data_IF_487638330430
#
_entry.id   IF_487638330430
#
_cell.length_a   1.000
_cell.length_b   1.000
_cell.length_c   1.000
_cell.angle_alpha   90.00
_cell.angle_beta   90.00
_cell.angle_gamma   90.00
#
_symmetry.space_group_name_H-M   'P 1'
#
loop_
_entity.id
_entity.type
_entity.pdbx_description
1 polymer ?
#
# COMPACT_ATOMS: atom_id res chain seq x y z
N UNK A 1 -18.11 7.37 -19.95
CA UNK A 1 -18.75 6.88 -18.40
C UNK A 1 -18.61 7.42 -17.53
N UNK A 2 -19.91 7.64 -16.67
CA UNK A 2 -19.99 8.50 -15.46
C UNK A 2 -18.54 8.54 -14.19
N UNK A 3 -18.53 10.14 -13.84
CA UNK A 3 -17.74 9.86 -12.89
C UNK A 3 -18.01 8.72 -11.41
N UNK A 4 -17.39 8.12 -10.67
CA UNK A 4 -17.87 7.44 -10.07
C UNK A 4 -18.13 8.23 -8.85
N UNK A 5 -19.13 7.42 -8.02
CA UNK A 5 -19.92 8.14 -6.87
C UNK A 5 -18.33 8.19 -5.45
N UNK A 6 -18.90 8.95 -4.69
CA UNK A 6 -17.73 8.71 -3.61
C UNK A 6 -17.78 7.14 -2.80
N UNK A 7 -19.12 7.08 -2.31
CA UNK A 7 -19.19 5.96 -1.51
C UNK A 7 -18.61 4.25 -2.27
N UNK A 8 -19.24 4.56 -4.04
CA UNK A 8 -18.77 3.36 -4.77
C UNK A 8 -16.91 2.90 -4.49
N UNK A 9 -16.31 4.29 -4.58
CA UNK A 9 -14.65 4.64 -4.56
C UNK A 9 -14.44 3.79 -3.07
N UNK A 10 -15.07 3.64 -2.02
CA UNK A 10 -15.00 3.86 -0.76
C UNK A 10 -15.77 2.10 -0.34
N UNK A 11 -16.42 1.37 -0.98
CA UNK A 11 -17.28 0.35 -0.82
C UNK A 11 -16.18 -0.80 -0.41
N UNK A 12 -15.46 -1.03 -0.90
CA UNK A 12 -14.47 -2.12 -1.31
C UNK A 12 -13.90 -2.30 0.84
N UNK A 13 -13.51 -1.05 0.40
CA UNK A 13 -12.78 -0.58 1.53
C UNK A 13 -13.39 -0.79 3.19
N UNK A 14 -14.54 -0.01 3.16
CA UNK A 14 -15.81 -0.62 3.98
C UNK A 14 -15.74 -2.00 4.22
N UNK A 15 -15.96 -2.82 3.37
CA UNK A 15 -16.25 -4.02 3.13
C UNK A 15 -15.30 -4.84 4.54
N UNK A 16 -14.12 -4.46 3.48
CA UNK A 16 -12.85 -5.30 4.36
C UNK A 16 -12.14 -4.86 5.37
N UNK A 17 -12.59 -3.51 5.73
CA UNK A 17 -12.39 -3.32 7.43
C UNK A 17 -13.18 -3.76 7.86
N UNK A 18 -14.51 -4.12 7.61
CA UNK A 18 -15.65 -4.59 8.39
C UNK A 18 -15.86 -6.32 8.92
N UNK A 19 -15.40 -6.44 7.79
CA UNK A 19 -15.15 -7.74 7.66
C UNK A 19 -13.62 -8.48 8.51
N UNK A 20 -12.51 -7.26 8.92
CA UNK A 20 -11.59 -7.01 9.81
C UNK A 20 -11.82 -6.95 11.83
N UNK A 21 -13.45 -6.23 11.56
CA UNK A 21 -13.71 -6.10 12.90
C UNK A 21 -13.03 -4.36 12.97
N UNK A 22 -12.81 -3.66 11.71
CA UNK A 22 -12.68 -2.04 12.35
C UNK A 22 -13.40 -1.33 11.43
N UNK A 23 -14.81 -1.30 11.93
CA UNK A 23 -15.59 -0.59 11.63
C UNK A 23 -15.16 1.22 11.78
N UNK A 24 -15.49 1.94 10.98
CA UNK A 24 -15.21 3.59 11.05
C UNK A 24 -16.37 4.22 11.69
N UNK A 25 -17.80 3.52 11.11
CA UNK A 25 -18.88 3.92 11.54
C UNK A 25 -18.69 3.79 13.15
N UNK A 26 -18.30 3.05 13.84
CA UNK A 26 -18.08 2.78 15.15
C UNK A 26 -17.33 3.06 16.39
N UNK A 27 -17.24 3.91 17.06
CA UNK A 27 -16.22 4.25 18.03
C UNK A 27 -15.05 3.67 18.60
N UNK A 28 -15.73 1.93 18.88
CA UNK A 28 -15.09 1.02 19.33
C UNK A 28 -14.56 -0.44 18.43
N UNK A 29 -13.48 -0.78 18.03
CA UNK A 29 -13.49 -2.21 18.00
C UNK A 29 -13.94 -3.25 18.11
N UNK A 30 -14.26 -3.95 17.83
CA UNK A 30 -14.92 -5.35 17.91
C UNK A 30 -13.83 -6.62 18.18
N UNK A 31 -14.75 -7.35 19.06
CA UNK A 31 -14.34 -8.34 19.52
C UNK A 31 -13.41 -9.21 18.06
N UNK A 32 -13.84 -9.42 17.28
CA UNK A 32 -13.54 -10.35 15.82
C UNK A 32 -11.81 -9.14 15.23
N UNK A 33 -11.92 -7.73 15.79
CA UNK A 33 -10.61 -7.13 15.19
C UNK A 33 -9.43 -7.99 16.59
N UNK A 34 -9.64 -8.36 17.79
CA UNK A 34 -8.91 -8.78 18.59
C UNK A 34 -8.54 -9.90 17.89
N UNK A 35 -9.35 -10.82 17.87
CA UNK A 35 -9.28 -12.51 17.42
C UNK A 35 -8.46 -12.60 16.38
N UNK A 36 -8.45 -11.28 15.58
CA UNK A 36 -8.05 -11.57 14.10
C UNK A 36 -6.30 -11.18 14.31
N UNK A 37 -6.35 -10.11 15.27
CA UNK A 37 -5.10 -9.93 15.65
C UNK A 37 -4.07 -10.93 16.36
N UNK A 38 -4.75 -11.66 17.39
CA UNK A 38 -4.20 -12.68 17.91
C UNK A 38 -3.47 -14.08 16.93
N UNK A 39 -4.57 -14.34 15.80
CA UNK A 39 -3.82 -14.65 14.78
C UNK A 39 -3.34 -15.06 14.08
N UNK A 40 -3.02 -13.96 13.73
CA UNK A 40 -1.68 -13.19 13.11
C UNK A 40 -0.85 -13.31 14.02
N UNK A 41 -0.71 -12.78 14.95
CA UNK A 41 0.59 -13.32 16.06
C UNK A 41 0.52 -14.85 15.99
N UNK A 42 -0.24 -15.00 16.14
CA UNK A 42 0.24 -17.01 16.33
C UNK A 42 0.79 -17.33 15.28
N UNK A 43 0.32 -17.23 13.56
CA UNK A 43 0.98 -17.35 12.85
C UNK A 43 2.65 -16.93 12.73
N UNK A 44 2.59 -15.44 13.50
CA UNK A 44 4.19 -15.02 12.83
C UNK A 44 4.94 -15.39 13.87
N UNK A 45 4.61 -16.01 15.09
CA UNK A 45 5.20 -17.06 15.82
C UNK A 45 5.94 -18.25 15.29
N UNK A 46 5.04 -18.95 14.79
CA UNK A 46 5.18 -20.23 14.61
C UNK A 46 5.84 -19.84 13.39
N UNK A 47 5.69 -18.79 12.56
CA UNK A 47 7.04 -18.86 11.32
C UNK A 47 8.11 -18.24 12.09
N UNK A 48 8.07 -17.72 12.49
CA UNK A 48 9.56 -16.50 13.24
C UNK A 48 10.48 -18.09 13.70
N UNK A 49 9.24 -19.13 14.38
CA UNK A 49 10.04 -19.93 15.15
C UNK A 49 10.65 -20.85 14.32
N UNK A 50 9.99 -21.11 13.51
CA UNK A 50 10.75 -21.91 12.39
C UNK A 50 11.78 -20.97 11.75
N UNK A 51 11.90 -20.21 11.56
CA UNK A 51 12.86 -19.34 11.28
C UNK A 51 14.16 -19.94 12.01
N UNK A 52 14.05 -19.33 13.53
CA UNK A 52 15.22 -19.72 14.37
C UNK A 52 15.82 -20.86 14.56
N UNK A 53 14.79 -22.31 14.35
CA UNK A 53 14.86 -23.38 14.88
C UNK A 53 16.09 -24.01 13.52
N UNK A 54 15.37 -23.58 11.86
CA UNK A 54 16.28 -24.19 11.27
C UNK A 54 17.36 -22.50 10.77
N UNK A 55 17.38 -21.66 11.72
CA UNK A 55 19.02 -21.24 11.35
C UNK A 55 20.59 -21.76 11.24
N UNK A 56 21.32 -22.16 10.05
CA UNK A 56 22.00 -22.50 9.93
C UNK A 56 22.45 -22.09 8.08
N UNK A 57 23.59 -21.91 7.75
CA UNK A 57 24.38 -21.67 6.35
C UNK A 57 23.30 -22.51 5.56
N UNK A 58 23.42 -23.72 5.73
CA UNK A 58 22.97 -24.81 4.75
C UNK A 58 21.88 -24.99 4.66
N UNK A 59 20.44 -23.92 5.66
CA UNK A 59 19.42 -23.80 4.97
C UNK A 59 18.74 -22.54 4.76
N UNK A 60 19.91 -22.12 4.08
CA UNK A 60 19.86 -20.68 4.19
C UNK A 60 18.74 -20.37 2.84
N UNK A 61 19.10 -20.94 1.82
CA UNK A 61 18.13 -20.83 0.50
C UNK A 61 16.37 -21.24 1.06
N UNK A 62 16.06 -22.45 1.91
CA UNK A 62 14.98 -22.38 2.72
C UNK A 62 14.46 -21.35 3.59
N UNK A 63 15.23 -20.85 4.28
CA UNK A 63 14.94 -19.32 4.95
C UNK A 63 14.23 -18.40 4.08
N UNK A 64 15.29 -18.30 2.91
CA UNK A 64 15.02 -17.10 2.38
C UNK A 64 13.58 -16.79 1.46
N UNK A 65 13.63 -18.32 1.07
CA UNK A 65 11.66 -18.40 0.67
C UNK A 65 10.96 -18.26 1.49
N UNK A 66 10.72 -18.62 2.63
CA UNK A 66 9.91 -17.95 3.84
C UNK A 66 9.78 -16.75 4.21
N UNK A 67 10.56 -15.93 4.23
CA UNK A 67 11.41 -14.70 4.46
C UNK A 67 10.15 -13.53 3.95
N UNK A 68 9.78 -13.60 2.65
CA UNK A 68 8.78 -12.59 2.03
C UNK A 68 7.43 -12.72 2.43
N UNK A 69 6.85 -14.06 2.79
CA UNK A 69 5.79 -14.77 3.77
C UNK A 69 5.58 -14.30 4.67
N UNK A 70 6.64 -14.90 6.13
CA UNK A 70 6.81 -13.50 7.26
C UNK A 70 7.09 -12.36 6.96
N UNK A 71 7.64 -11.17 5.59
CA UNK A 71 7.24 -10.06 5.94
C UNK A 71 6.30 -9.37 5.42
N UNK A 72 5.37 -9.78 4.94
CA UNK A 72 3.55 -9.53 4.30
C UNK A 72 3.14 -9.60 5.79
N UNK A 73 3.22 -10.72 6.36
CA UNK A 73 2.12 -10.83 8.00
C UNK A 73 2.86 -9.80 8.97
N UNK A 74 3.90 -9.33 9.13
CA UNK A 74 4.50 -8.61 9.83
C UNK A 74 4.28 -6.94 9.70
N UNK A 75 3.86 -6.86 8.41
CA UNK A 75 3.65 -6.08 7.33
C UNK A 75 2.26 -5.42 7.67
N UNK A 76 1.26 -6.21 7.53
CA UNK A 76 0.34 -6.81 8.01
C UNK A 76 -0.29 -6.62 9.38
N UNK A 77 0.67 -7.07 10.21
CA UNK A 77 0.55 -6.71 11.89
C UNK A 77 0.44 -5.51 11.78
N UNK A 78 1.69 -4.42 11.43
CA UNK A 78 2.09 -3.07 11.64
C UNK A 78 0.65 -2.35 11.12
N UNK A 79 0.59 -2.41 10.02
CA UNK A 79 -0.89 -1.83 9.02
C UNK A 79 -1.74 -2.04 10.03
N UNK A 80 -2.20 -3.13 10.41
CA UNK A 80 -3.30 -2.96 11.69
C UNK A 80 -3.20 -2.29 12.60
N UNK A 81 -2.39 -2.08 12.83
CA UNK A 81 -2.02 -2.07 14.26
C UNK A 81 -2.12 -0.28 14.10
N UNK A 82 -1.69 0.49 13.07
CA UNK A 82 -1.72 2.11 13.03
C UNK A 82 -2.78 2.80 12.02
N UNK A 83 -2.83 1.95 11.49
CA UNK A 83 -4.65 2.10 11.00
C UNK A 83 -5.94 2.16 12.35
N UNK A 84 -5.73 1.05 13.14
CA UNK A 84 -6.97 1.18 14.24
C UNK A 84 -6.69 2.20 15.47
N UNK A 85 -5.20 2.81 15.41
CA UNK A 85 -4.84 3.85 16.64
C UNK A 85 -5.20 5.14 15.54
N UNK A 86 -5.25 4.99 14.34
CA UNK A 86 -5.70 6.32 13.66
C UNK A 86 -6.91 6.62 13.23
N UNK A 87 -8.09 5.50 13.42
CA UNK A 87 -9.01 5.44 13.23
C UNK A 87 -10.30 6.62 12.71
N UNK A 88 -10.47 7.21 14.25
CA UNK A 88 -10.66 8.52 14.06
C UNK A 88 -10.11 9.79 12.72
N UNK A 89 -9.02 10.08 13.10
CA UNK A 89 -8.07 10.81 11.93
C UNK A 89 -8.89 10.18 10.44
N UNK A 90 -8.65 8.84 10.17
CA UNK A 90 -9.04 8.67 9.25
C UNK A 90 -10.81 8.75 8.84
N UNK A 91 -11.55 8.66 9.63
CA UNK A 91 -12.64 8.97 9.79
C UNK A 91 -13.23 10.57 9.34
N UNK A 92 -12.70 11.36 10.10
CA UNK A 92 -12.95 12.48 9.56
C UNK A 92 -12.19 13.19 8.74
N UNK A 93 -11.29 12.97 8.14
CA UNK A 93 -10.33 13.41 6.60
C UNK A 93 -11.10 12.22 5.72
N UNK A 94 -11.84 11.19 5.81
CA UNK A 94 -12.69 10.75 4.86
C UNK A 94 -14.14 11.61 4.65
N UNK A 95 -14.75 12.48 5.76
CA UNK A 95 -15.93 13.08 5.76
C UNK A 95 -15.52 14.14 5.46
N UNK A 96 -14.26 15.13 4.86
CA UNK A 96 -14.03 15.99 5.05
C UNK A 96 -14.17 16.13 3.11
N UNK A 97 -13.23 15.07 2.71
CA UNK A 97 -12.99 14.67 1.22
C UNK A 97 -14.00 14.67 0.64
N UNK A 98 -15.46 13.58 0.97
CA UNK A 98 -16.95 13.55 0.83
C UNK A 98 -17.49 14.89 0.81
N UNK A 99 -17.40 15.43 1.32
CA UNK A 99 -18.04 16.93 1.43
C UNK A 99 -17.59 18.22 0.46
N UNK A 100 -15.95 17.66 0.08
CA UNK A 100 -15.56 18.92 -0.70
C UNK A 100 -15.84 17.77 -1.91
N UNK A 101 -15.62 16.85 -2.67
CA UNK A 101 -16.13 15.63 -3.64
C UNK A 101 -17.33 16.08 -3.78
N UNK A 102 -18.22 16.10 -3.37
CA UNK A 102 -19.58 16.22 -3.52
C UNK A 102 -19.93 17.52 -4.00
N UNK A 103 -19.45 18.31 -3.07
CA UNK A 103 -19.48 20.28 -4.20
C UNK A 103 -18.70 20.46 -5.37
N UNK A 104 -17.73 19.65 -5.47
CA UNK A 104 -17.18 19.71 -6.98
C UNK A 104 -18.00 19.08 -8.00
N UNK A 105 -19.04 18.03 -8.19
CA UNK A 105 -19.60 17.43 -8.80
C UNK A 105 -21.14 18.34 -9.14
N UNK A 106 -21.15 19.26 -8.34
CA UNK A 106 -22.72 20.43 -8.45
C UNK A 106 -22.11 21.33 -9.50
N UNK A 107 -20.74 21.58 -9.72
CA UNK A 107 -20.15 22.65 -11.15
C UNK A 107 -20.16 21.32 -11.65
N UNK A 108 -20.44 21.97 -13.53
CA UNK A 108 -20.21 20.71 -14.47
C UNK A 108 -18.67 21.25 -14.88
N UNK A 109 -18.14 22.24 -14.84
CA UNK A 109 -16.57 22.18 -15.08
C UNK A 109 -15.46 21.86 -14.20
N UNK A 110 -16.04 21.99 -12.98
CA UNK A 110 -14.77 21.00 -12.13
C UNK A 110 -15.17 19.65 -12.41
N UNK A 111 -16.62 18.89 -12.28
CA UNK A 111 -16.38 17.17 -12.28
C UNK A 111 -15.77 16.91 -13.71
N UNK A 112 -16.10 17.96 -14.56
CA UNK A 112 -15.27 17.31 -15.98
C UNK A 112 -13.69 17.57 -16.01
N UNK A 113 -12.81 18.22 -15.02
CA UNK A 113 -11.84 18.39 -14.87
C UNK A 113 -11.45 17.03 -14.05
N UNK A 114 -11.60 16.47 -13.40
CA UNK A 114 -11.39 14.96 -12.27
C UNK A 114 -12.11 14.02 -13.00
N UNK A 115 -12.87 14.38 -13.65
CA UNK A 115 -13.49 12.93 -13.81
C UNK A 115 -12.50 11.92 -14.27
N UNK A 116 -12.18 11.63 -15.42
CA UNK A 116 -10.72 11.50 -16.70
C UNK A 116 -9.62 10.62 -14.59
N UNK A 117 -9.14 11.33 -14.00
CA UNK A 117 -8.48 10.69 -13.12
C UNK A 117 -9.33 9.57 -11.79
N UNK A 118 -10.76 9.95 -11.63
CA UNK A 118 -11.08 8.79 -11.09
C UNK A 118 -11.83 8.28 -11.81
N UNK A 119 -12.35 8.03 -12.37
CA UNK A 119 -12.37 7.16 -13.61
C UNK A 119 -11.29 5.97 -13.44
N UNK A 120 -9.89 6.28 -13.85
CA UNK A 120 -8.78 5.41 -13.94
C UNK A 120 -8.55 5.05 -12.81
N UNK A 121 -8.71 5.64 -11.36
CA UNK A 121 -8.37 5.30 -10.03
C UNK A 121 -9.73 4.26 -9.77
N UNK A 122 -10.62 4.17 -10.05
CA UNK A 122 -11.58 3.13 -9.77
C UNK A 122 -10.75 1.99 -10.44
N UNK A 123 -10.32 1.99 -11.39
CA UNK A 123 -10.07 0.73 -12.47
C UNK A 123 -8.91 0.55 -11.73
N UNK A 124 -7.76 1.42 -11.39
CA UNK A 124 -6.38 1.01 -10.68
C UNK A 124 -6.94 0.13 -9.58
N UNK A 125 -7.91 0.86 -8.56
CA UNK A 125 -8.10 0.38 -7.14
C UNK A 125 -8.74 -1.50 -7.54
N UNK A 126 -9.16 -1.26 -8.20
CA UNK A 126 -9.61 -2.65 -8.43
C UNK A 126 -8.86 -3.85 -8.87
N UNK A 127 -7.83 -3.35 -9.60
CA UNK A 127 -7.17 -4.16 -10.73
C UNK A 127 -5.65 -4.65 -9.51
N UNK A 128 -5.82 -3.74 -8.74
CA UNK A 128 -5.04 -3.83 -7.49
C UNK A 128 -5.63 -5.21 -6.53
N UNK A 129 -7.01 -4.97 -6.50
CA UNK A 129 -7.23 -5.58 -5.32
C UNK A 129 -7.13 -7.51 -5.78
N UNK A 130 -7.21 -7.08 -7.11
CA UNK A 130 -7.65 -8.64 -8.54
C UNK A 130 -6.08 -9.53 -8.31
N UNK A 131 -5.51 -8.44 -8.24
CA UNK A 131 -3.69 -8.91 -8.53
C UNK A 131 -3.31 -9.47 -7.14
N UNK A 132 -3.46 -8.93 -5.74
CA UNK A 132 -3.32 -9.41 -4.95
C UNK A 132 -4.32 -10.56 -4.60
N UNK A 133 -5.42 -10.95 -4.98
CA UNK A 133 -6.32 -11.84 -4.57
C UNK A 133 -5.90 -12.67 -5.46
N UNK A 134 -5.08 -12.65 -6.61
CA UNK A 134 -4.77 -13.72 -7.29
C UNK A 134 -3.59 -14.13 -6.86
N UNK A 135 -2.70 -13.53 -6.24
CA UNK A 135 -1.24 -13.99 -5.79
C UNK A 135 -1.92 -15.01 -4.25
N UNK A 136 -2.66 -14.67 -3.62
CA UNK A 136 -3.02 -15.48 -2.20
C UNK A 136 -3.75 -16.71 -2.87
N UNK A 137 -4.74 -16.59 -3.50
CA UNK A 137 -5.10 -17.96 -4.40
C UNK A 137 -4.13 -18.62 -4.75
N UNK A 138 -3.24 -18.19 -5.78
CA UNK A 138 -2.06 -18.91 -5.96
C UNK A 138 -1.00 -19.78 -4.84
N UNK A 139 -0.81 -18.59 -4.12
CA UNK A 139 0.04 -19.38 -3.07
C UNK A 139 -0.50 -20.47 -2.04
N UNK A 140 -1.86 -20.23 -1.61
CA UNK A 140 -2.92 -20.88 -0.74
C UNK A 140 -3.10 -22.05 -1.43
N UNK A 141 -3.60 -22.51 -2.47
CA UNK A 141 -3.47 -23.68 -3.38
C UNK A 141 -2.31 -24.61 -3.92
N UNK A 142 -1.57 -23.56 -3.83
CA UNK A 142 -0.36 -24.26 -4.71
C UNK A 142 0.17 -25.44 -3.93
N UNK A 143 -0.13 -25.90 -2.40
CA UNK A 143 0.30 -27.15 -1.82
C UNK A 143 -0.82 -28.13 -2.19
N UNK A 144 -1.83 -27.65 -2.32
CA UNK A 144 -2.99 -28.95 -2.68
C UNK A 144 -2.66 -29.36 -4.33
N UNK A 145 -2.26 -28.78 -5.43
CA UNK A 145 -1.42 -28.68 -6.80
C UNK A 145 -0.42 -29.76 -6.30
N UNK A 146 0.43 -29.58 -5.66
CA UNK A 146 1.75 -30.51 -5.06
C UNK A 146 1.24 -31.69 -4.96
N UNK A 147 0.26 -31.94 -3.71
CA UNK A 147 -0.11 -32.94 -2.87
C UNK A 147 -0.50 -34.16 -4.32
N UNK A 148 -1.66 -33.09 -5.19
CA UNK A 148 -2.02 -34.06 -5.88
C UNK A 148 -1.31 -34.14 -7.53
N UNK A 149 -0.12 -33.81 -7.55
CA UNK A 149 0.78 -34.05 -8.63
C UNK A 149 1.23 -35.44 -7.90
N UNK A 150 1.92 -35.58 -6.44
CA UNK A 150 2.69 -36.46 -5.74
C UNK A 150 2.24 -37.61 -5.91
N UNK A 151 0.44 -37.27 -5.47
CA UNK A 151 -0.50 -38.65 -5.28
C UNK A 151 -0.88 -39.18 -6.69
N UNK A 152 -0.88 -38.45 -7.79
CA UNK A 152 -0.65 -39.14 -9.31
C UNK A 152 0.64 -39.73 -9.33
N UNK A 153 1.26 -39.09 -9.26
CA UNK A 153 2.88 -39.65 -9.80
C UNK A 153 3.51 -40.65 -9.27
N UNK A 154 3.11 -40.93 -7.83
CA UNK A 154 4.31 -41.85 -7.04
C UNK A 154 3.10 -42.35 -5.92
N UNK A 155 2.09 -42.56 -6.04
CA UNK A 155 0.70 -42.97 -5.49
C UNK A 155 1.44 -42.80 -3.90
N UNK A 156 1.67 -41.40 -3.13
CA UNK A 156 2.03 -41.24 -2.27
C UNK A 156 1.44 -40.27 -2.00
N UNK A 157 0.79 -39.73 -0.52
CA UNK A 157 0.14 -38.64 0.01
C UNK A 157 1.43 -38.10 1.00
N UNK A 158 1.83 -37.06 0.62
CA UNK A 158 2.63 -36.07 1.44
C UNK A 158 1.50 -34.82 1.66
N UNK A 159 1.56 -34.76 3.04
CA UNK A 159 1.18 -33.25 3.72
C UNK A 159 1.54 -32.08 3.51
N UNK A 160 1.71 -31.31 2.68
CA UNK A 160 2.31 -30.11 2.00
C UNK A 160 1.53 -28.92 2.70
N UNK A 161 2.39 -28.32 3.17
CA UNK A 161 1.41 -27.16 3.56
C UNK A 161 1.83 -25.51 3.34
N UNK A 162 1.22 -24.77 2.26
CA UNK A 162 1.25 -23.27 2.12
C UNK A 162 2.26 -22.46 2.69
N UNK A 163 2.68 -22.70 3.93
CA UNK A 163 3.71 -21.73 4.59
C UNK A 163 4.30 -22.82 6.00
N UNK A 164 5.69 -22.54 5.58
CA UNK A 164 6.67 -23.27 6.57
C UNK A 164 6.24 -23.12 8.30
N UNK A 165 5.82 -23.66 8.94
CA UNK A 165 5.51 -23.16 10.09
C UNK A 165 6.10 -24.33 11.31
N UNK A 166 6.57 -23.39 12.52
CA UNK A 166 7.09 -24.63 13.61
C UNK A 166 5.56 -25.03 14.41
N UNK A 167 5.51 -26.15 14.25
CA UNK A 167 3.90 -26.53 14.84
C UNK A 167 4.03 -27.65 16.15
N UNK A 168 3.86 -27.42 17.10
CA UNK A 168 4.19 -28.41 18.44
C UNK A 168 3.32 -29.73 18.34
N UNK A 169 3.15 -30.34 17.19
CA UNK A 169 2.63 -31.59 16.54
C UNK A 169 2.48 -31.88 15.70
N UNK A 170 2.58 -33.21 15.57
CA UNK A 170 2.69 -34.30 14.01
C UNK A 170 1.61 -34.01 13.05
N UNK A 171 2.05 -33.35 11.84
CA UNK A 171 1.11 -33.29 10.92
C UNK A 171 0.95 -34.14 9.94
N UNK A 172 1.42 -35.77 10.51
CA UNK A 172 1.45 -36.61 9.69
C UNK A 172 -0.19 -37.24 9.51
N UNK A 173 -0.92 -37.15 10.11
CA UNK A 173 -2.25 -37.03 9.85
C UNK A 173 -2.92 -36.09 9.06
N UNK A 174 -4.06 -36.93 8.10
CA UNK A 174 -4.63 -35.94 7.32
C UNK A 174 -5.79 -34.66 8.45
N UNK A 175 -6.08 -35.43 9.15
CA UNK A 175 -6.84 -34.23 9.95
C UNK A 175 -6.25 -33.16 10.83
N UNK A 176 -4.77 -32.95 11.45
CA UNK A 176 -4.14 -32.55 12.01
C UNK A 176 -3.78 -31.53 11.05
N UNK A 177 -3.43 -31.92 9.67
CA UNK A 177 -2.91 -31.61 9.15
C UNK A 177 -3.79 -30.40 8.18
N UNK A 178 -5.24 -30.71 7.65
CA UNK A 178 -6.12 -30.05 7.40
C UNK A 178 -6.69 -28.74 8.42
N UNK A 179 -6.24 -29.13 10.16
CA UNK A 179 -6.77 -27.81 10.82
C UNK A 179 -5.69 -26.88 10.40
N UNK A 180 -4.13 -27.14 10.52
CA UNK A 180 -3.70 -25.87 10.25
C UNK A 180 -3.06 -25.59 8.91
N UNK A 181 -3.91 -26.58 8.05
CA UNK A 181 -3.95 -25.67 6.73
C UNK A 181 -5.33 -24.79 6.45
N UNK A 182 -6.50 -25.27 7.10
CA UNK A 182 -7.20 -24.29 6.99
C UNK A 182 -7.03 -22.80 8.08
N UNK A 183 -6.37 -23.34 9.45
CA UNK A 183 -5.47 -21.91 9.82
C UNK A 183 -4.72 -21.26 8.96
N UNK A 184 -3.76 -21.84 8.41
CA UNK A 184 -2.83 -21.09 7.40
C UNK A 184 -3.17 -20.07 6.83
N UNK A 185 -4.13 -20.96 6.26
CA UNK A 185 -4.84 -19.72 4.85
C UNK A 185 -5.69 -18.81 4.74
N UNK A 186 -6.45 -19.15 6.23
CA UNK A 186 -7.44 -17.88 6.85
C UNK A 186 -6.32 -16.62 6.82
N UNK A 187 -5.61 -17.07 7.54
CA UNK A 187 -4.44 -16.08 8.38
C UNK A 187 -4.23 -15.06 6.92
N UNK A 188 -4.07 -15.88 5.73
CA UNK A 188 -2.97 -15.47 4.21
C UNK A 188 -4.38 -14.48 3.68
N UNK A 189 -5.56 -15.19 3.90
CA UNK A 189 -6.30 -14.50 3.43
C UNK A 189 -6.69 -13.00 4.04
N UNK A 190 -6.62 -12.66 5.51
CA UNK A 190 -6.88 -11.91 5.92
C UNK A 190 -5.33 -10.88 5.97
N UNK A 191 -4.32 -11.37 6.20
CA UNK A 191 -3.15 -10.66 5.59
C UNK A 191 -3.14 -10.16 4.46
N UNK A 192 -3.35 -10.50 3.85
CA UNK A 192 -3.84 -9.67 2.48
C UNK A 192 -4.93 -8.88 2.52
N UNK A 193 -5.93 -8.62 2.56
CA UNK A 193 -7.29 -8.29 2.79
C UNK A 193 -6.52 -7.18 3.67
N UNK A 194 -6.15 -7.46 4.30
CA UNK A 194 -5.46 -5.73 5.08
C UNK A 194 -4.35 -5.29 4.01
N UNK A 195 -3.32 -5.80 4.28
CA UNK A 195 -2.13 -4.96 3.61
C UNK A 195 -2.88 -4.69 1.95
N UNK A 196 -3.46 -4.89 1.34
CA UNK A 196 -4.25 -4.20 0.18
C UNK A 196 -5.53 -3.13 0.56
N UNK A 197 -6.30 -3.67 1.14
CA UNK A 197 -7.16 -2.15 1.67
C UNK A 197 -6.18 -1.26 2.03
N UNK A 198 -5.38 -0.83 3.27
CA UNK A 198 -4.70 0.30 3.59
C UNK A 198 -3.93 0.88 2.44
N UNK A 199 -3.72 -0.06 1.38
CA UNK A 199 -2.98 0.70 0.17
C UNK A 199 -3.75 1.57 -0.88
N UNK A 200 -4.75 0.66 -0.62
CA UNK A 200 -6.21 1.13 -1.62
C UNK A 200 -6.94 2.28 -0.96
N UNK A 201 -6.64 2.30 0.21
CA UNK A 201 -7.37 3.78 1.30
C UNK A 201 -5.85 4.69 0.85
N UNK A 202 -4.87 5.03 1.11
CA UNK A 202 -3.80 5.41 0.79
C UNK A 202 -3.75 6.14 -0.76
N UNK A 203 -4.04 5.65 -2.00
CA UNK A 203 -4.32 5.72 -3.17
C UNK A 203 -5.48 6.39 -3.40
N UNK A 204 -6.60 6.29 -2.69
CA UNK A 204 -7.98 6.77 -2.53
C UNK A 204 -8.26 8.41 -2.04
N UNK A 205 -7.70 8.57 -0.67
CA UNK A 205 -7.47 9.66 -0.26
C UNK A 205 -6.26 10.67 -0.82
N UNK A 206 -4.96 10.03 -0.93
CA UNK A 206 -4.31 10.82 -1.46
C UNK A 206 -4.83 11.53 -3.10
N UNK A 207 -5.68 10.91 -3.83
CA UNK A 207 -6.06 11.48 -5.37
C UNK A 207 -7.39 12.48 -4.74
N UNK A 208 -7.96 12.17 -3.80
CA UNK A 208 -9.23 12.98 -3.90
C UNK A 208 -8.58 14.59 -2.93
N UNK A 209 -7.01 14.37 -2.32
CA UNK A 209 -6.41 15.34 -2.18
C UNK A 209 -5.89 16.36 -2.96
N UNK A 210 -5.02 15.63 -4.19
CA UNK A 210 -5.06 15.76 -5.20
C UNK A 210 -5.82 16.32 -6.15
N UNK A 211 -6.86 15.96 -6.36
CA UNK A 211 -7.89 16.64 -7.23
C UNK A 211 -8.14 18.10 -6.36
N UNK A 212 -8.69 18.33 -5.25
CA UNK A 212 -8.84 19.15 -4.59
C UNK A 212 -7.82 20.48 -5.37
N UNK A 213 -6.47 20.44 -5.10
CA UNK A 213 -5.41 21.09 -5.70
C UNK A 213 -5.50 21.68 -6.82
N UNK A 214 -5.38 20.13 -7.60
CA UNK A 214 -5.64 20.60 -8.85
C UNK A 214 -7.28 21.56 -9.26
N UNK A 215 -8.24 21.87 -8.45
CA UNK A 215 -9.57 22.36 -8.56
C UNK A 215 -9.03 24.00 -8.62
N UNK A 216 -8.04 23.80 -7.15
CA UNK A 216 -7.76 25.37 -6.91
C UNK A 216 -7.04 25.85 -7.83
N UNK A 217 -5.73 25.31 -8.43
CA UNK A 217 -4.85 25.61 -9.36
C UNK A 217 -5.86 26.29 -10.71
N UNK A 218 -6.73 25.44 -11.16
CA UNK A 218 -7.54 25.81 -12.34
C UNK A 218 -8.28 27.19 -12.10
N UNK A 219 -8.65 27.33 -10.88
CA UNK A 219 -9.11 28.65 -10.28
C UNK A 219 -8.39 29.79 -9.83
N UNK A 220 -7.20 29.66 -9.30
CA UNK A 220 -6.32 30.05 -9.49
C UNK A 220 -5.70 30.95 -10.57
N UNK A 221 -5.80 29.95 -11.56
CA UNK A 221 -4.97 30.37 -13.06
C UNK A 221 -6.16 30.86 -13.42
N UNK A 222 -7.85 31.50 -13.62
CA UNK A 222 -8.56 32.34 -14.41
C UNK A 222 -8.44 33.42 -13.08
N UNK A 223 -7.56 33.90 -12.25
CA UNK A 223 -7.47 34.95 -11.78
C UNK A 223 -7.50 36.55 -12.34
N UNK A 224 -8.53 37.45 -12.84
CA UNK A 224 -7.93 38.49 -12.88
C UNK A 224 -8.33 40.29 -11.99
N UNK A 225 -8.32 41.05 -12.62
CA UNK A 225 -8.33 42.41 -11.61
C UNK A 225 -10.28 41.95 -11.10
N UNK A 226 -10.92 42.15 -11.84
CA UNK A 226 -12.50 41.62 -11.49
C UNK A 226 -12.75 40.97 -10.92
N UNK A 227 -12.06 39.91 -10.57
CA UNK A 227 -11.85 38.27 -9.53
C UNK A 227 -11.22 38.43 -8.42
N UNK A 228 -10.62 39.93 -8.17
CA UNK A 228 -9.56 39.50 -7.20
C UNK A 228 -10.11 39.48 -5.88
N UNK A 229 -11.64 40.14 -5.93
CA UNK A 229 -12.84 39.23 -4.21
C UNK A 229 -12.56 38.38 -3.87
N UNK A 230 -12.11 37.31 -4.80
CA UNK A 230 -12.35 35.97 -4.47
C UNK A 230 -11.27 35.15 -3.77
N UNK A 231 -10.29 35.87 -3.99
CA UNK A 231 -8.80 35.96 -3.36
C UNK A 231 -8.31 35.63 -2.14
N UNK A 232 -9.60 36.18 -1.41
CA UNK A 232 -9.52 35.79 0.39
C UNK A 232 -9.57 33.83 0.86
N UNK A 233 -10.71 33.65 0.00
CA UNK A 233 -11.95 32.50 0.08
C UNK A 233 -10.37 31.30 -0.48
N UNK A 234 -9.79 31.63 -1.36
CA UNK A 234 -9.10 30.86 -2.24
C UNK A 234 -7.93 30.61 -1.79
N UNK A 235 -7.12 31.79 -0.73
CA UNK A 235 -6.56 31.21 0.28
C UNK A 235 -6.76 30.71 1.61
N UNK A 236 -8.29 30.71 1.55
CA UNK A 236 -8.01 29.84 2.89
C UNK A 236 -8.50 28.29 2.58
N UNK A 237 -9.31 28.19 1.52
CA UNK A 237 -9.42 27.00 1.00
C UNK A 237 -7.60 26.29 0.85
N UNK A 238 -6.95 26.71 0.16
CA UNK A 238 -5.50 26.58 0.07
C UNK A 238 -5.01 26.24 1.33
N UNK A 239 -5.15 27.04 2.55
CA UNK A 239 -4.71 26.60 3.66
C UNK A 239 -5.57 25.50 4.18
N UNK A 240 -6.95 25.27 3.81
CA UNK A 240 -7.69 24.07 4.52
C UNK A 240 -7.14 22.74 3.73
N UNK A 241 -6.95 22.53 2.59
CA UNK A 241 -6.39 21.93 1.84
C UNK A 241 -4.80 21.08 2.62
N UNK A 242 -4.14 22.07 2.38
CA UNK A 242 -2.56 21.78 3.02
C UNK A 242 -3.03 21.22 4.08
N UNK A 243 -3.95 21.33 5.51
CA UNK A 243 -4.33 20.96 6.33
C UNK A 243 -4.71 19.36 6.17
N UNK A 244 -5.39 19.27 5.40
CA UNK A 244 -5.93 17.65 4.64
C UNK A 244 -5.24 17.24 4.80
N UNK A 245 -3.76 17.59 4.11
CA UNK A 245 -2.38 17.01 3.52
C UNK A 245 -1.80 16.35 4.36
N UNK A 246 -1.70 17.33 5.86
CA UNK A 246 -0.88 17.15 6.76
C UNK A 246 -1.49 15.88 7.37
N UNK A 247 -2.54 15.86 7.32
CA UNK A 247 -3.33 14.99 8.44
C UNK A 247 -3.21 13.40 7.55
N UNK A 248 -3.71 13.56 6.14
CA UNK A 248 -2.89 12.47 5.54
C UNK A 248 -1.58 11.92 5.87
N UNK A 249 -0.57 12.32 5.55
CA UNK A 249 0.93 12.34 6.27
C UNK A 249 1.16 11.72 7.33
N UNK A 250 0.27 12.57 8.59
CA UNK A 250 0.07 12.24 9.61
C UNK A 250 -0.53 10.36 9.87
N UNK A 251 -0.99 10.09 8.89
CA UNK A 251 -2.16 8.77 9.70
C UNK A 251 -0.92 7.45 8.46
N UNK A 252 -0.65 7.85 7.63
CA UNK A 252 0.08 6.73 6.92
C UNK A 252 1.59 7.34 7.30
N UNK A 253 2.36 7.98 7.85
CA UNK A 253 4.24 7.94 7.87
C UNK A 253 4.77 6.68 8.24
N UNK A 254 3.69 6.13 9.50
CA UNK A 254 3.94 4.77 9.68
C UNK A 254 4.24 3.77 8.63
N UNK A 255 2.93 3.51 8.19
CA UNK A 255 2.67 3.07 7.05
C UNK A 255 3.60 2.66 6.12
N UNK A 256 4.15 3.85 5.53
CA UNK A 256 4.70 3.98 4.54
C UNK A 256 6.56 4.02 5.12
N UNK A 257 6.97 4.01 5.80
CA UNK A 257 8.17 3.54 6.82
C UNK A 257 8.24 2.35 6.30
N UNK A 258 7.06 1.38 7.18
CA UNK A 258 7.63 -0.18 6.63
C UNK A 258 6.90 -0.68 5.32
N UNK A 259 6.31 0.14 4.94
CA UNK A 259 6.47 -0.71 3.14
C UNK A 259 7.50 0.09 2.55
N UNK A 260 8.75 0.96 3.13
CA UNK A 260 9.84 0.54 2.37
C UNK A 260 10.88 0.00 2.82
N UNK A 261 10.89 -0.10 3.79
CA UNK A 261 11.96 -1.12 5.29
C UNK A 261 11.57 -2.79 4.65
N UNK A 262 10.14 -3.33 4.64
CA UNK A 262 9.97 -4.41 4.24
C UNK A 262 9.97 -4.92 3.23
N UNK A 263 9.74 -4.11 2.11
CA UNK A 263 9.33 -4.34 0.62
C UNK A 263 11.05 -4.09 0.04
N UNK A 264 11.97 -3.14 0.45
CA UNK A 264 13.32 -3.24 0.42
C UNK A 264 14.07 -5.00 0.64
N UNK A 265 13.78 -5.28 1.86
CA UNK A 265 14.00 -6.57 2.62
C UNK A 265 13.09 -7.68 0.99
N UNK A 266 12.01 -7.63 1.29
CA UNK A 266 11.40 -8.47 0.02
C UNK A 266 11.92 -8.61 -1.32
N UNK A 267 12.37 -7.50 -1.81
CA UNK A 267 12.76 -7.15 -3.14
C UNK A 267 14.24 -7.97 -3.04
N UNK A 268 14.94 -7.77 -2.32
CA UNK A 268 16.01 -8.46 -1.85
C UNK A 268 15.97 -10.19 -1.47
N UNK A 269 15.02 -10.73 -1.16
CA UNK A 269 14.81 -12.00 -0.63
C UNK A 269 14.08 -12.85 -2.03
N UNK A 270 13.11 -12.15 -2.81
CA UNK A 270 12.37 -12.60 -4.02
C UNK A 270 13.64 -12.69 -5.24
N UNK A 271 14.47 -11.80 -5.16
CA UNK A 271 15.60 -11.44 -6.51
C UNK A 271 16.87 -12.69 -5.85
N UNK A 272 16.85 -13.05 -4.60
CA UNK A 272 17.63 -14.36 -4.62
C UNK A 272 17.23 -15.18 -4.73
N UNK A 273 15.39 -15.55 -4.51
CA UNK A 273 15.01 -16.91 -4.85
C UNK A 273 15.03 -17.23 -6.20
N UNK A 274 14.66 -16.28 -6.76
CA UNK A 274 14.81 -16.17 -8.72
C UNK A 274 15.86 -16.84 -8.98
N UNK A 275 17.19 -16.13 -8.22
CA UNK A 275 18.65 -16.73 -9.20
C UNK A 275 18.78 -18.35 -8.19
N UNK A 276 18.76 -18.86 -7.58
CA UNK A 276 19.01 -19.63 -6.63
C UNK A 276 18.14 -20.59 -6.07
N UNK A 277 16.82 -20.12 -6.30
CA UNK A 277 15.73 -21.31 -5.84
C UNK A 277 15.43 -21.99 -7.56
N UNK A 278 14.76 -23.30 -6.73
CA UNK A 278 14.57 -24.51 -8.31
C UNK A 278 13.20 -24.11 -8.94
N UNK A 279 13.46 -24.39 -10.02
CA UNK A 279 12.84 -23.82 -11.26
C UNK A 279 11.27 -23.91 -11.11
N UNK A 280 10.87 -25.12 -10.11
CA UNK A 280 9.75 -25.48 -10.15
C UNK A 280 8.70 -24.29 -9.46
N UNK A 281 9.75 -23.29 -8.34
CA UNK A 281 9.07 -22.46 -7.67
C UNK A 281 9.30 -20.61 -8.56
N UNK A 282 9.91 -20.66 -9.55
CA UNK A 282 10.03 -19.73 -10.30
C UNK A 282 9.00 -18.46 -10.56
N UNK A 283 7.76 -19.27 -11.29
CA UNK A 283 6.65 -18.44 -11.36
C UNK A 283 6.01 -17.86 -10.33
N UNK A 284 6.04 -18.57 -9.18
CA UNK A 284 5.17 -18.27 -7.94
C UNK A 284 6.18 -16.97 -7.56
N UNK A 285 7.61 -17.02 -7.31
CA UNK A 285 8.58 -15.75 -6.95
C UNK A 285 8.11 -14.63 -7.78
N UNK A 286 8.39 -15.10 -9.45
CA UNK A 286 8.09 -14.04 -10.19
C UNK A 286 6.95 -13.53 -10.23
N UNK A 287 5.30 -13.99 -10.04
CA UNK A 287 4.53 -12.90 -9.40
C UNK A 287 4.27 -12.90 -7.99
N UNK A 288 5.11 -12.97 -7.40
CA UNK A 288 5.08 -11.98 -5.87
C UNK A 288 6.14 -10.78 -6.00
N UNK A 289 7.09 -10.70 -6.76
CA UNK A 289 7.80 -10.09 -6.99
C UNK A 289 7.06 -9.07 -7.38
N UNK A 290 6.59 -8.81 -8.69
CA UNK A 290 5.93 -8.64 -9.12
C UNK A 290 4.97 -7.65 -8.83
N UNK A 291 3.71 -8.44 -7.49
CA UNK A 291 3.09 -7.97 -6.95
C UNK A 291 4.23 -6.64 -5.99
N UNK A 292 4.94 -6.65 -5.35
CA UNK A 292 5.55 -6.14 -4.47
C UNK A 292 6.70 -4.83 -5.04
N UNK A 293 6.64 -5.16 -6.25
CA UNK A 293 7.27 -3.73 -6.92
C UNK A 293 6.07 -2.79 -7.47
N UNK A 294 4.80 -3.62 -7.86
CA UNK A 294 3.80 -2.98 -8.22
C UNK A 294 3.03 -1.85 -7.14
N UNK A 295 2.98 -2.75 -6.18
CA UNK A 295 2.65 -2.02 -4.77
C UNK A 295 3.41 -0.74 -4.63
N UNK A 296 5.11 -0.76 -4.58
CA UNK A 296 5.90 0.22 -3.92
C UNK A 296 5.92 1.60 -5.17
N UNK A 297 5.90 1.29 -6.20
CA UNK A 297 6.03 1.79 -7.41
C UNK A 297 4.55 2.75 -7.26
N UNK A 298 3.43 2.01 -7.25
CA UNK A 298 1.95 3.08 -6.77
C UNK A 298 2.10 3.55 -6.02
N UNK A 299 2.21 3.72 -4.42
CA UNK A 299 2.54 4.29 -3.11
C UNK A 299 3.50 5.56 -3.78
N UNK A 300 4.65 5.26 -4.45
CA UNK A 300 5.37 6.27 -4.50
C UNK A 300 4.79 7.45 -6.02
N UNK A 301 3.74 6.33 -6.86
CA UNK A 301 2.91 7.59 -7.36
C UNK A 301 2.23 8.47 -7.34
N UNK A 302 1.58 7.98 -6.23
CA UNK A 302 0.62 9.31 -5.28
C UNK A 302 1.37 9.65 -4.54
N UNK A 303 2.47 9.69 -3.86
CA UNK A 303 3.02 10.57 -3.21
C UNK A 303 3.86 11.58 -4.09
N UNK A 304 4.42 11.36 -5.25
CA UNK A 304 4.68 12.17 -6.51
C UNK A 304 3.64 13.75 -7.14
N UNK A 305 2.30 12.65 -6.94
CA UNK A 305 1.38 13.14 -7.80
C UNK A 305 0.35 14.22 -6.69
N UNK A 306 0.78 14.03 -5.36
CA UNK A 306 0.86 14.70 -4.22
C UNK A 306 1.63 16.36 -4.60
N UNK A 307 3.17 15.90 -4.46
CA UNK A 307 3.96 16.60 -4.52
C UNK A 307 3.48 17.68 -5.70
N UNK A 308 3.65 17.20 -7.42
CA UNK A 308 3.18 17.83 -8.49
C UNK A 308 1.96 18.81 -8.31
N UNK A 309 0.95 18.39 -8.09
CA UNK A 309 -0.21 18.92 -7.27
C UNK A 309 -0.03 20.58 -6.87
N UNK A 310 0.36 19.43 -5.38
CA UNK A 310 0.48 21.20 -4.66
C UNK A 310 1.47 22.00 -4.59
N UNK A 311 2.41 21.97 -5.94
CA UNK A 311 3.05 22.49 -6.51
C UNK A 311 2.43 23.46 -7.44
N UNK A 312 1.94 22.87 -8.78
CA UNK A 312 1.09 23.43 -9.61
C UNK A 312 0.11 24.89 -9.33
N UNK A 313 -0.43 24.74 -8.01
CA UNK A 313 -1.01 25.86 -7.33
C UNK A 313 -0.09 27.32 -7.21
N UNK A 314 0.92 26.92 -7.52
CA UNK A 314 1.99 28.20 -7.30
C UNK A 314 2.78 28.84 -8.74
N UNK A 315 2.60 27.67 -9.33
CA UNK A 315 2.45 27.68 -10.92
C UNK A 315 1.23 28.51 -11.75
N UNK A 316 0.25 28.36 -11.28
CA UNK A 316 -1.62 28.73 -11.50
C UNK A 316 -1.08 30.35 -10.76
N UNK A 317 -1.17 30.39 -9.66
CA UNK A 317 -0.70 31.84 -9.18
C UNK A 317 0.34 32.53 -10.24
N UNK A 318 1.44 32.18 -10.70
CA UNK A 318 2.11 32.81 -11.70
C UNK A 318 1.75 33.35 -13.03
N UNK A 319 0.77 32.07 -13.10
CA UNK A 319 -0.37 32.23 -14.58
C UNK A 319 -1.18 33.19 -14.66
N UNK A 320 -1.43 33.56 -13.66
CA UNK A 320 -3.05 34.27 -13.53
C UNK A 320 -2.84 35.77 -14.15
N UNK A 321 -3.59 36.80 -14.53
CA UNK A 321 -3.68 38.08 -14.83
C UNK A 321 -2.47 38.85 -13.27
N UNK A 322 -2.34 38.67 -12.41
CA UNK A 322 -1.72 38.92 -11.48
C UNK A 322 -1.33 40.67 -11.44
N UNK A 323 -0.55 40.98 -12.74
CA UNK A 323 -0.08 42.01 -12.98
C UNK A 323 -0.99 43.66 -13.28
N UNK A 324 -2.32 42.93 -13.63
CA UNK A 324 -3.91 43.95 -13.50
C UNK A 324 -4.05 43.87 -12.14
N UNK A 325 -4.14 43.33 -11.09
CA UNK A 325 -5.13 43.37 -9.83
C UNK A 325 -4.14 44.96 -8.96
N UNK A 326 -4.81 44.58 -8.05
CA UNK A 326 -4.41 46.33 -7.04
C UNK A 326 -3.06 45.47 -6.30
N UNK A 327 -2.83 46.40 -5.69
CA UNK A 327 -1.56 46.11 -4.59
C UNK A 327 -1.43 45.54 -3.77
N UNK A 328 -2.74 45.12 -2.49
CA UNK A 328 -2.81 44.43 -1.98
C UNK A 328 -3.38 42.65 -2.63
N UNK A 329 -4.25 42.08 -3.42
CA UNK A 329 -3.74 41.41 -3.97
C UNK A 329 -2.84 40.99 -4.80
N UNK A 330 -1.81 41.54 -5.61
CA UNK A 330 0.01 41.16 -5.71
C UNK A 330 0.23 40.62 -4.84
N UNK A 331 0.30 41.41 -4.06
CA UNK A 331 1.27 40.87 -2.54
C UNK A 331 0.92 39.12 -1.93
N UNK A 332 -0.91 39.35 -1.74
CA UNK A 332 -1.47 37.91 -1.68
C UNK A 332 -0.84 36.96 -2.64
N UNK A 333 -0.85 37.02 -3.84
CA UNK A 333 -0.42 36.37 -5.18
C UNK A 333 0.69 35.59 -4.75
N UNK A 334 1.80 37.01 -4.31
CA UNK A 334 3.22 36.46 -4.45
C UNK A 334 3.31 35.55 -2.79
N UNK A 335 2.60 35.66 -1.80
CA UNK A 335 2.31 35.08 -0.86
C UNK A 335 2.08 33.47 -1.16
N UNK A 336 1.13 33.36 -2.07
CA UNK A 336 0.58 31.85 -2.61
C UNK A 336 2.05 31.20 -3.11
N UNK A 337 2.36 31.82 -4.29
CA UNK A 337 4.04 31.28 -5.16
C UNK A 337 5.00 31.08 -4.28
N UNK A 338 5.31 31.92 -3.42
CA UNK A 338 6.39 31.56 -2.14
C UNK A 338 5.44 30.07 -0.96
N UNK A 339 4.44 30.26 -0.66
CA UNK A 339 3.98 29.45 0.25
C UNK A 339 3.90 27.86 -0.73
N UNK A 340 3.57 28.15 -2.08
CA UNK A 340 3.55 26.49 -2.85
C UNK A 340 5.31 26.02 -3.55
N UNK A 341 5.83 27.23 -3.52
CA UNK A 341 7.71 26.31 -3.38
C UNK A 341 7.84 25.53 -2.07
N UNK A 342 7.06 25.19 -1.50
CA UNK A 342 7.40 24.22 -0.41
C UNK A 342 6.04 23.19 -0.79
N UNK A 343 5.95 22.28 -1.61
CA UNK A 343 5.15 21.73 -1.70
C UNK A 343 4.45 20.87 -0.45
N UNK A 344 3.16 19.85 -0.85
CA UNK A 344 3.64 18.98 0.20
C UNK A 344 3.87 17.35 -0.28
N UNK A 345 4.18 16.87 0.68
CA UNK A 345 5.09 16.03 0.81
C UNK A 345 4.35 14.97 1.79
N UNK A 346 4.45 13.45 1.13
CA UNK A 346 3.99 12.05 2.12
C UNK A 346 5.70 11.57 2.35
N UNK A 347 5.54 11.21 4.06
CA UNK A 347 7.41 11.08 3.96
C UNK A 347 6.82 9.43 5.00
N UNK A 348 7.88 8.71 5.20
CA UNK A 348 8.43 7.68 5.75
C UNK A 348 9.07 8.29 7.25
N UNK A 349 8.27 8.83 8.05
CA UNK A 349 8.79 8.97 9.32
C UNK A 349 9.99 10.14 9.24
N UNK A 350 10.18 11.13 7.86
CA UNK A 350 10.41 11.78 7.67
C UNK A 350 11.77 11.99 7.06
N UNK A 351 12.38 9.92 7.19
CA UNK A 351 13.33 9.44 6.55
C UNK A 351 13.55 9.51 5.02
N UNK A 352 12.29 9.09 4.19
CA UNK A 352 12.26 9.65 3.13
C UNK A 352 11.01 10.15 2.52
N UNK A 353 10.83 10.94 1.30
CA UNK A 353 9.98 11.06 0.97
C UNK A 353 9.51 10.19 0.02
N UNK A 354 8.54 10.09 0.15
CA UNK A 354 7.53 9.33 -1.03
C UNK A 354 7.42 9.91 -2.62
N UNK A 355 8.27 9.38 -3.32
CA UNK A 355 8.20 10.02 -4.74
C UNK A 355 8.46 8.89 -5.19
N UNK A 356 9.11 8.92 -7.10
CA UNK A 356 10.05 8.23 -7.83
C UNK A 356 11.65 8.23 -7.55
N UNK A 357 12.13 9.54 -6.96
CA UNK A 357 13.37 9.15 -6.33
C UNK A 357 13.42 8.32 -5.66
N UNK A 358 12.46 7.70 -4.54
CA UNK A 358 12.59 7.37 -3.47
C UNK A 358 12.34 5.48 -3.66
N UNK A 359 11.75 5.29 -4.89
CA UNK A 359 11.25 4.59 -5.33
C UNK A 359 12.50 3.70 -5.88
N UNK A 360 13.20 4.42 -6.90
CA UNK A 360 15.18 4.67 -7.89
C UNK A 360 15.57 3.81 -6.83
N UNK A 361 15.90 4.80 -5.82
CA UNK A 361 16.85 4.32 -4.56
C UNK A 361 16.26 2.65 -3.54
N UNK A 362 14.83 2.79 -3.54
CA UNK A 362 14.74 1.03 -2.64
C UNK A 362 14.98 0.09 -3.96
N UNK A 363 14.98 0.29 -5.29
CA UNK A 363 14.86 -0.69 -5.98
C UNK A 363 16.72 -1.24 -6.21
N UNK A 364 17.29 0.53 -6.28
CA UNK A 364 18.72 0.33 -6.16
C UNK A 364 19.43 -0.60 -5.18
N UNK A 365 18.82 -0.23 -4.27
CA UNK A 365 19.70 -0.66 -2.66
C UNK A 365 19.19 -1.99 -2.30
N UNK A 366 18.00 -2.58 -2.87
CA UNK A 366 17.71 -3.91 -2.92
C UNK A 366 18.47 -4.87 -3.93
N UNK A 367 18.87 -4.29 -5.04
CA UNK A 367 19.70 -5.09 -6.00
C UNK A 367 21.04 -4.80 -5.16
N UNK A 368 22.08 -4.22 -4.54
CA UNK A 368 22.62 -4.13 -4.19
C UNK A 368 22.92 -5.15 -3.06
N UNK A 369 21.93 -5.14 -1.56
CA UNK A 369 21.94 -6.14 -0.97
C UNK A 369 21.68 -7.85 -1.51
N UNK A 370 20.76 -7.60 -2.75
CA UNK A 370 20.72 -9.22 -3.37
C UNK A 370 21.85 -9.81 -3.93
N UNK A 371 22.99 -8.59 -4.29
CA UNK A 371 24.02 -8.85 -5.28
C UNK A 371 24.92 -9.45 -3.95
N UNK A 372 25.41 -8.71 -2.61
CA UNK A 372 25.94 -9.26 -1.78
C UNK A 372 25.61 -10.74 -1.19
N UNK A 373 24.57 -10.84 -1.08
CA UNK A 373 23.61 -12.32 -0.58
C UNK A 373 24.27 -13.19 -1.38
N UNK A 374 24.22 -12.60 -2.76
CA UNK A 374 24.26 -13.83 -4.15
C UNK A 374 25.96 -14.47 -3.72
N UNK A 375 27.12 -13.22 -3.78
CA UNK A 375 28.41 -13.35 -3.42
C UNK A 375 28.53 -14.32 -2.22
N UNK A 376 28.02 -14.24 -1.14
CA UNK A 376 28.42 -14.67 0.23
C UNK A 376 27.80 -16.26 -0.30
N UNK A 377 26.74 -16.59 -0.92
CA UNK A 377 25.85 -17.77 -0.75
C UNK A 377 26.79 -18.89 -1.26
N UNK A 378 27.55 -20.07 -0.51
CA UNK A 378 28.26 -21.07 -1.60
C UNK A 378 27.18 -22.01 -1.91
N UNK A 379 26.86 -22.43 -2.92
CA UNK A 379 25.72 -23.73 -2.72
C UNK A 379 26.22 -25.07 -1.89
N UNK A 380 25.73 -25.91 -1.21
CA UNK A 380 26.53 -26.53 -1.10
C UNK A 380 26.75 -28.07 -2.07
N UNK A 381 27.86 -27.69 -1.65
CA UNK A 381 28.43 -29.36 -2.76
C UNK A 381 27.66 -30.04 -3.11
N UNK A 382 27.22 -30.22 -4.85
CA UNK A 382 26.57 -31.41 -5.29
C UNK A 382 26.84 -32.52 -5.14
N UNK A 383 28.35 -33.13 -5.17
CA UNK A 383 29.05 -34.46 -4.95
C UNK A 383 29.21 -34.70 -4.06
N UNK A 384 27.80 -35.50 -3.41
CA UNK A 384 27.81 -36.44 -2.71
C UNK A 384 26.36 -37.33 -2.85
N UNK A 385 25.77 -37.68 -4.13
CA UNK A 385 24.62 -37.97 -4.15
C UNK A 385 25.00 -39.14 -5.57
#
# INVERSE_FOLDING_TARGET
MDIPNFEEMFKQININFWLVGLNFHQSRVTLAYFIILFNIVIVLVEETGFFVSKFSVENFLELTQLAPCTCIGSLSLLKIIFIAKKKQNIFDLTQYLRELYNKALIDSSKKELIKQDFIFLKYLVKYFFILNAILICVYNFSSLVLIAYYYYTKRTIFYILPYAMLIPFSTDHWYSWLIVYLHSIACGFVCVIYFTTVDALYYIMTSHICAQFSLLSEEIKGLDADTSCQLSDIVKRHQYILKLSQNLEEIFRAPNLFNVLVGSLEICALGFNLTMGPWSQVPGVVLFLLSVLVQILMISVFGENLIRESRKVGESAFLCKWYDMDQKSKKIILLLMLRSNKPQKLTAYKFSVISYESFTKIISTSWSYFTILKTMYTPPDKSGA
#
